data_IF_262265232762
#
_entry.id   IF_262265232762
#
_cell.length_a   1.000
_cell.length_b   1.000
_cell.length_c   1.000
_cell.angle_alpha   90.00
_cell.angle_beta   90.00
_cell.angle_gamma   90.00
#
_symmetry.space_group_name_H-M   'P 1'
#
loop_
_entity.id
_entity.type
_entity.pdbx_description
1 polymer ?
#
# COMPACT_ATOMS: atom_id res chain seq x y z
N UNK A 1 1.57 11.76 3.61
CA UNK A 1 1.56 11.39 2.54
C UNK A 1 0.58 12.20 1.16
N UNK A 2 0.57 12.07 0.59
CA UNK A 2 -0.52 13.27 -0.57
C UNK A 2 -1.82 12.53 -0.43
N UNK A 3 -3.04 13.19 -0.36
CA UNK A 3 -3.90 12.38 -0.43
C UNK A 3 -4.17 11.16 -1.23
N UNK A 4 -3.90 11.54 -2.68
CA UNK A 4 -3.98 10.58 -3.86
C UNK A 4 -3.59 9.81 -3.77
N UNK A 5 -2.16 9.65 -3.48
CA UNK A 5 -1.51 8.07 -2.91
C UNK A 5 -2.24 7.37 -1.76
N UNK A 6 -2.61 8.18 -0.71
CA UNK A 6 -3.08 7.32 0.49
C UNK A 6 -4.49 6.88 -0.50
N UNK A 7 -5.21 6.88 -1.06
CA UNK A 7 -6.16 6.94 -1.59
C UNK A 7 -6.42 5.13 -2.37
N UNK A 8 -4.96 6.26 -3.11
CA UNK A 8 -4.89 4.80 -4.36
C UNK A 8 -4.20 3.61 -2.99
N UNK A 9 -3.07 3.63 -1.96
CA UNK A 9 -3.07 2.94 -1.36
C UNK A 9 -4.60 1.42 -0.58
N UNK A 10 -5.64 2.37 -0.19
CA UNK A 10 -6.96 1.89 0.31
C UNK A 10 -7.00 1.41 -0.76
N UNK A 11 -7.60 1.85 -1.70
CA UNK A 11 -7.68 1.16 -2.74
C UNK A 11 -7.51 -0.30 -3.46
N UNK A 12 -5.89 -0.41 -3.38
CA UNK A 12 -4.92 -1.74 -3.30
C UNK A 12 -5.67 -2.62 -2.61
N UNK A 13 -5.46 -2.27 -1.38
CA UNK A 13 -6.08 -2.93 -0.02
C UNK A 13 -7.13 -3.53 0.01
N UNK A 14 -8.37 -2.59 -0.36
CA UNK A 14 -10.01 -3.12 -0.66
C UNK A 14 -10.22 -4.48 -1.62
N UNK A 15 -9.52 -4.35 -2.44
CA UNK A 15 -9.20 -4.80 -3.99
C UNK A 15 -9.66 -6.52 -3.57
N UNK A 16 -10.31 -7.10 -4.22
CA UNK A 16 -10.93 -8.28 -4.24
C UNK A 16 -9.84 -8.88 -5.71
N UNK A 17 -8.70 -10.21 -5.77
CA UNK A 17 -8.62 -10.55 -6.63
C UNK A 17 -9.18 -11.96 -7.20
N UNK A 18 -10.20 -11.91 -7.66
CA UNK A 18 -10.51 -13.36 -8.20
C UNK A 18 -9.71 -14.21 -9.03
N UNK A 19 -8.71 -15.09 -8.50
CA UNK A 19 -7.91 -15.72 -9.14
C UNK A 19 -6.96 -16.46 -8.09
N UNK A 20 -6.45 -17.94 -8.86
CA UNK A 20 -5.66 -19.08 -7.65
C UNK A 20 -4.64 -18.36 -8.05
N UNK A 21 -3.57 -19.01 -6.90
CA UNK A 21 -2.16 -18.59 -6.86
C UNK A 21 -1.67 -19.57 -8.11
N UNK A 22 -0.96 -19.16 -8.94
CA UNK A 22 -0.52 -19.74 -10.39
C UNK A 22 0.81 -20.00 -10.40
N UNK A 23 1.86 -20.60 -11.65
CA UNK A 23 3.15 -20.00 -11.30
C UNK A 23 3.17 -18.76 -11.58
N UNK A 24 4.70 -18.00 -11.06
CA UNK A 24 4.42 -16.69 -10.92
C UNK A 24 6.35 -16.43 -11.69
N UNK A 25 6.67 -16.13 -12.91
CA UNK A 25 7.86 -15.45 -12.55
C UNK A 25 8.44 -14.59 -12.23
N UNK A 26 9.77 -14.45 -12.07
CA UNK A 26 10.33 -13.48 -10.96
C UNK A 26 9.83 -11.94 -11.03
N UNK A 27 9.24 -11.55 -12.56
CA UNK A 27 8.78 -10.19 -12.74
C UNK A 27 7.40 -9.77 -12.03
N UNK A 28 6.77 -11.22 -12.00
CA UNK A 28 5.29 -10.87 -11.76
C UNK A 28 5.59 -10.74 -9.77
N UNK A 29 6.31 -12.03 -9.40
CA UNK A 29 6.60 -11.49 -7.85
C UNK A 29 7.19 -10.27 -7.55
N UNK A 30 8.03 -9.41 -8.23
CA UNK A 30 8.43 -8.64 -7.88
C UNK A 30 7.13 -7.18 -8.30
N UNK A 31 6.54 -7.69 -9.02
CA UNK A 31 5.66 -6.59 -8.97
C UNK A 31 4.14 -6.88 -8.32
N UNK A 32 4.00 -8.43 -7.73
CA UNK A 32 3.11 -8.67 -6.52
C UNK A 32 3.79 -8.31 -5.22
N UNK A 33 4.73 -8.12 -4.97
CA UNK A 33 5.15 -7.89 -3.90
C UNK A 33 5.03 -6.61 -3.11
N UNK A 34 5.67 -5.64 -4.67
CA UNK A 34 5.30 -4.05 -4.40
C UNK A 34 4.41 -3.58 -4.29
N UNK A 35 3.05 -4.37 -5.03
CA UNK A 35 1.64 -4.15 -4.85
C UNK A 35 1.19 -4.67 -3.27
N UNK A 36 1.47 -5.46 -2.63
CA UNK A 36 1.09 -6.13 -0.99
C UNK A 36 1.77 -5.18 0.06
N UNK A 37 2.83 -4.52 -0.50
CA UNK A 37 3.39 -3.21 0.10
C UNK A 37 2.81 -2.11 0.22
N UNK A 38 2.13 -1.63 -0.75
CA UNK A 38 1.22 -0.80 -1.31
C UNK A 38 -0.10 -0.79 -0.57
N UNK A 39 -0.21 -1.92 -0.85
CA UNK A 39 -2.05 -2.80 0.21
C UNK A 39 -1.46 -2.54 1.42
N UNK A 40 -0.61 -2.98 2.57
CA UNK A 40 -0.18 -2.94 3.71
C UNK A 40 -0.23 -1.31 4.31
N UNK A 41 0.06 -0.92 3.53
CA UNK A 41 -0.01 1.07 3.93
C UNK A 41 -1.88 1.63 3.74
N UNK A 42 -2.17 0.63 2.90
CA UNK A 42 -3.87 1.25 2.59
C UNK A 42 -4.31 0.63 4.21
N UNK A 43 -4.05 -0.89 4.47
CA UNK A 43 -4.68 -1.15 5.80
C UNK A 43 -4.51 -0.01 6.77
N UNK A 44 -2.91 0.23 7.08
CA UNK A 44 -2.57 1.29 8.14
C UNK A 44 -3.30 2.61 8.02
N UNK A 45 -3.84 3.09 6.98
CA UNK A 45 -4.23 4.19 6.91
C UNK A 45 -5.70 3.90 6.97
N UNK A 46 -6.75 2.72 6.59
CA UNK A 46 -7.82 2.64 6.77
C UNK A 46 -7.90 2.27 8.14
N UNK A 47 -7.07 1.98 9.24
CA UNK A 47 -7.23 1.78 11.02
C UNK A 47 -6.82 3.15 11.73
N UNK A 48 -5.80 4.02 11.01
CA UNK A 48 -5.34 4.77 11.97
C UNK A 48 -5.18 5.96 11.13
N UNK A 49 -5.38 6.15 9.93
CA UNK A 49 -5.20 7.70 8.89
C UNK A 49 -5.71 9.00 9.34
N UNK A 50 -5.41 9.65 9.84
CA UNK A 50 -5.82 11.20 9.39
C UNK A 50 -5.29 12.08 8.95
N UNK A 51 -6.43 12.48 8.40
CA UNK A 51 -6.44 13.46 6.90
C UNK A 51 -6.03 14.84 7.71
N UNK A 52 -5.00 16.04 7.13
CA UNK A 52 -4.42 17.18 6.91
C UNK A 52 -4.62 17.16 5.85
N UNK A 53 -5.70 18.49 5.97
CA UNK A 53 -5.63 18.87 4.59
C UNK A 53 -5.61 18.09 3.30
N UNK A 54 -4.28 18.33 2.35
CA UNK A 54 -4.30 17.99 1.15
C UNK A 54 -3.23 16.75 1.21
N UNK A 55 -3.15 15.84 2.41
CA UNK A 55 -2.06 14.93 3.14
C UNK A 55 -2.96 14.47 4.31
N UNK A 56 -2.26 13.25 4.23
CA UNK A 56 -2.90 12.00 5.32
C UNK A 56 -1.60 11.87 5.93
N UNK A 57 -2.09 11.61 7.76
CA UNK A 57 -0.80 11.15 8.06
C UNK A 57 -1.47 9.90 8.90
N UNK A 58 -0.26 9.04 8.82
CA UNK A 58 -0.52 7.46 9.65
C UNK A 58 1.09 7.22 10.43
N UNK A 59 0.53 6.98 11.58
CA UNK A 59 1.86 5.97 12.55
C UNK A 59 2.21 4.98 11.72
N UNK A 60 3.28 4.56 11.45
CA UNK A 60 3.80 3.81 10.84
C UNK A 60 4.54 3.18 11.96
N UNK A 61 4.83 1.36 12.29
CA UNK A 61 6.50 0.65 12.40
C UNK A 61 7.56 1.11 11.46
N UNK A 62 8.83 1.40 11.75
CA UNK A 62 9.99 1.27 11.07
C UNK A 62 10.21 0.22 9.74
N UNK A 63 9.22 -0.76 9.48
CA UNK A 63 9.50 -1.33 8.31
C UNK A 63 8.34 -1.21 7.43
N UNK A 64 7.02 -0.80 7.53
CA UNK A 64 6.39 -0.14 7.17
C UNK A 64 6.63 1.05 6.49
N UNK A 65 7.39 2.00 7.55
CA UNK A 65 7.95 3.12 6.80
C UNK A 65 9.16 3.56 5.59
N UNK A 66 9.55 2.08 5.45
CA UNK A 66 10.59 1.93 4.70
C UNK A 66 10.09 1.13 3.02
N UNK A 67 8.60 0.08 3.44
CA UNK A 67 8.24 0.10 2.27
C UNK A 67 7.23 1.23 1.56
N UNK A 68 6.43 2.29 2.51
CA UNK A 68 5.93 3.44 2.32
C UNK A 68 6.76 4.06 1.60
N UNK A 69 8.40 4.69 1.47
CA UNK A 69 9.18 5.57 1.24
C UNK A 69 9.22 4.79 -0.45
N UNK A 70 9.12 3.97 -0.31
CA UNK A 70 9.73 2.94 -1.59
C UNK A 70 8.27 3.15 -2.31
N UNK A 71 7.04 2.88 -2.26
CA UNK A 71 5.94 2.83 -3.01
C UNK A 71 6.23 4.59 -3.53
N UNK A 72 6.74 5.48 -2.68
CA UNK A 72 6.32 7.00 -2.67
C UNK A 72 6.98 7.50 -3.87
N UNK A 73 8.48 6.36 -4.61
CA UNK A 73 8.52 6.77 -5.73
C UNK A 73 8.48 6.87 -6.97
#
# INVERSE_FOLDING_TARGET
MPRSLAESAVAAWNREEPGGIGEESREEYELRDDAAELALIGLAIGERGMRDGEDVVVDLDVVQVATALRAAR
#
